data_IF_149337484269
#
_entry.id   IF_149337484269
#
_cell.length_a   1.000
_cell.length_b   1.000
_cell.length_c   1.000
_cell.angle_alpha   90.00
_cell.angle_beta   90.00
_cell.angle_gamma   90.00
#
_symmetry.space_group_name_H-M   'P 1'
#
loop_
_entity.id
_entity.type
_entity.pdbx_description
1 polymer ?
#
# COMPACT_ATOMS: atom_id res chain seq x y z
N UNK A 1 -0.62 -21.44 22.64
CA UNK A 1 -1.62 -19.87 23.13
C UNK A 1 -1.94 -19.27 21.50
N UNK A 2 -3.44 -19.55 20.79
CA UNK A 2 -3.29 -19.41 19.48
C UNK A 2 -3.24 -17.83 19.34
N UNK A 3 -2.70 -16.90 18.94
CA UNK A 3 -3.00 -15.63 18.69
C UNK A 3 -3.57 -15.31 17.41
N UNK A 4 -5.13 -15.44 17.73
CA UNK A 4 -6.36 -15.02 16.50
C UNK A 4 -6.11 -13.87 15.90
N UNK A 5 -5.47 -13.30 15.11
CA UNK A 5 -5.29 -11.99 14.34
C UNK A 5 -6.95 -12.22 14.01
N UNK A 6 -7.90 -11.36 14.31
CA UNK A 6 -8.69 -11.28 13.48
C UNK A 6 -9.57 -10.28 12.52
N UNK A 7 -8.72 -9.30 12.72
CA UNK A 7 -8.51 -8.12 11.82
C UNK A 7 -7.42 -8.06 11.07
N UNK A 8 -7.77 -7.84 9.38
CA UNK A 8 -6.41 -7.98 8.11
C UNK A 8 -7.10 -6.41 8.06
N UNK A 9 -5.48 -5.72 7.50
CA UNK A 9 -5.37 -3.94 7.71
C UNK A 9 -4.28 -3.48 6.78
N UNK A 10 -4.79 -3.86 5.54
CA UNK A 10 -3.97 -2.70 4.47
C UNK A 10 -3.46 -1.34 4.64
N UNK A 11 -2.29 -1.23 4.34
CA UNK A 11 -1.61 0.22 4.22
C UNK A 11 -0.67 0.32 2.85
N UNK A 12 -1.29 1.59 1.90
CA UNK A 12 -1.30 1.21 0.91
C UNK A 12 -1.04 2.93 0.68
N UNK A 13 0.76 2.81 -0.17
CA UNK A 13 1.52 4.10 -0.36
C UNK A 13 2.04 3.60 -1.74
N UNK A 14 2.40 5.30 -1.96
CA UNK A 14 2.37 5.45 -3.90
C UNK A 14 1.32 4.69 -4.90
N UNK A 15 0.29 5.22 -4.32
CA UNK A 15 -1.10 5.30 -5.16
C UNK A 15 -0.91 5.59 -6.69
N UNK A 16 -0.26 7.02 -6.32
CA UNK A 16 0.35 8.36 -6.62
C UNK A 16 1.49 7.97 -6.58
N UNK A 17 2.45 7.69 -7.78
CA UNK A 17 4.20 7.16 -7.59
C UNK A 17 5.08 8.59 -7.42
N UNK A 18 4.42 9.76 -7.46
CA UNK A 18 5.40 11.08 -7.40
C UNK A 18 4.52 11.57 -5.47
N UNK A 19 3.40 10.90 -4.89
CA UNK A 19 3.11 11.30 -3.77
C UNK A 19 4.62 10.62 -2.42
N UNK A 20 5.52 11.29 -2.12
CA UNK A 20 6.82 10.93 -1.40
C UNK A 20 6.40 10.28 -0.11
N UNK A 21 5.78 10.77 0.78
CA UNK A 21 5.17 10.35 1.89
C UNK A 21 4.47 9.23 2.18
N UNK A 22 3.97 8.63 0.91
CA UNK A 22 3.56 7.15 1.29
C UNK A 22 4.61 6.30 0.73
N UNK A 23 5.17 6.51 -0.22
CA UNK A 23 6.11 5.39 -1.18
C UNK A 23 6.83 5.67 0.22
N UNK A 24 7.44 6.62 0.88
CA UNK A 24 8.82 6.19 1.92
C UNK A 24 7.94 5.50 2.86
N UNK A 25 7.07 5.98 3.59
CA UNK A 25 6.32 4.97 4.83
C UNK A 25 6.53 4.14 4.38
N UNK A 26 5.55 3.39 3.41
CA UNK A 26 5.48 2.00 3.21
C UNK A 26 6.96 1.41 2.90
N UNK A 27 7.87 2.21 2.18
CA UNK A 27 9.08 1.44 1.80
C UNK A 27 10.10 1.07 3.19
N UNK A 28 9.70 2.16 4.57
CA UNK A 28 10.40 1.73 5.64
C UNK A 28 9.38 0.44 6.30
N UNK A 29 8.39 1.19 6.12
CA UNK A 29 7.35 -0.26 7.21
C UNK A 29 7.87 -2.12 6.33
N UNK A 30 7.65 -1.99 5.24
CA UNK A 30 8.24 -3.40 4.29
C UNK A 30 9.14 -3.73 4.80
N UNK A 31 10.40 -3.01 5.15
CA UNK A 31 11.71 -3.83 5.78
C UNK A 31 11.52 -3.45 6.88
N UNK A 32 10.49 -3.21 7.81
CA UNK A 32 10.49 -2.95 9.36
C UNK A 32 9.31 -2.24 9.85
N UNK A 33 8.55 -3.13 9.55
CA UNK A 33 7.17 -2.96 10.46
C UNK A 33 6.25 -2.77 12.10
N UNK A 34 7.83 -2.40 12.90
CA UNK A 34 7.63 -2.36 14.19
C UNK A 34 6.51 -1.36 14.75
N UNK A 35 6.70 -0.40 13.96
CA UNK A 35 5.81 1.13 13.94
C UNK A 35 4.38 0.62 13.93
N UNK A 36 4.03 -0.03 12.80
CA UNK A 36 2.42 -0.43 12.43
C UNK A 36 1.95 -1.66 13.23
N UNK A 37 2.72 -1.88 13.71
CA UNK A 37 1.89 -3.30 14.69
C UNK A 37 1.57 -3.18 15.95
N UNK A 38 0.15 -3.73 15.90
CA UNK A 38 -0.90 -4.01 16.59
C UNK A 38 -1.36 -5.24 17.52
N UNK A 39 -1.47 -5.62 18.90
CA UNK A 39 -1.79 -6.59 19.07
C UNK A 39 -3.33 -7.17 18.72
N UNK A 40 -3.73 -8.24 17.37
CA UNK A 40 -5.00 -8.93 17.66
C UNK A 40 -5.15 -8.38 15.78
N UNK A 41 -3.95 -7.42 15.40
CA UNK A 41 -4.01 -6.91 14.26
C UNK A 41 -3.24 -7.91 13.28
N UNK A 42 -3.67 -7.79 12.04
CA UNK A 42 -2.38 -8.68 10.95
C UNK A 42 -2.27 -7.18 9.88
N UNK A 43 -1.28 -6.53 10.29
CA UNK A 43 -1.20 -5.01 8.99
C UNK A 43 0.05 -5.27 8.15
N UNK A 44 -0.46 -5.05 6.73
CA UNK A 44 0.46 -5.13 6.02
C UNK A 44 0.42 -3.77 4.89
N UNK A 45 1.40 -3.46 4.72
CA UNK A 45 2.09 -1.98 4.35
C UNK A 45 2.29 -3.07 3.05
N UNK A 46 1.91 -1.90 1.55
CA UNK A 46 2.14 -2.02 0.35
C UNK A 46 2.50 -1.35 -0.19
N UNK A 47 3.47 -0.97 -1.57
CA UNK A 47 3.87 -0.32 -2.85
C UNK A 47 2.85 -0.21 -4.02
N UNK A 48 1.63 0.65 -3.82
CA UNK A 48 0.49 0.22 -4.94
C UNK A 48 0.70 0.03 -6.58
N UNK A 49 1.40 1.18 -6.75
CA UNK A 49 1.85 1.55 -8.07
C UNK A 49 3.17 1.22 -8.64
N UNK A 50 3.92 0.55 -8.49
CA UNK A 50 5.73 0.42 -8.47
C UNK A 50 5.83 0.77 -9.53
N UNK A 51 5.86 0.62 -10.99
CA UNK A 51 5.83 1.61 -12.24
C UNK A 51 6.06 2.94 -12.24
N UNK A 52 4.71 3.47 -11.57
CA UNK A 52 4.41 5.06 -11.56
C UNK A 52 5.79 5.38 -9.98
N UNK A 53 5.95 4.55 -9.42
CA UNK A 53 7.02 4.99 -8.19
C UNK A 53 8.16 4.90 -8.95
N UNK A 54 9.16 4.09 -9.71
CA UNK A 54 9.99 3.81 -10.58
C UNK A 54 10.40 5.45 -11.56
N UNK A 55 9.10 5.66 -12.05
CA UNK A 55 9.44 7.19 -12.76
C UNK A 55 9.05 8.10 -12.36
N UNK A 56 8.96 8.27 -10.79
CA UNK A 56 8.62 8.95 -9.80
C UNK A 56 7.55 10.25 -10.52
N UNK A 57 5.95 9.28 -11.21
CA UNK A 57 5.20 9.81 -11.92
C UNK A 57 3.75 9.78 -11.36
N UNK A 58 2.48 10.73 -11.59
CA UNK A 58 1.45 10.10 -11.08
C UNK A 58 1.21 8.56 -11.32
N UNK A 59 0.95 8.74 -12.27
CA UNK A 59 0.63 7.45 -12.73
C UNK A 59 1.52 6.74 -13.99
N UNK A 60 1.31 6.05 -14.64
CA UNK A 60 1.78 5.59 -16.38
C UNK A 60 0.78 5.45 -17.15
N UNK A 61 -0.35 4.92 -17.36
CA UNK A 61 -1.47 4.76 -18.29
C UNK A 61 -2.10 5.39 -17.72
N UNK A 62 -3.26 5.06 -16.74
CA UNK A 62 -4.48 5.63 -16.16
C UNK A 62 -4.42 5.93 -14.56
N UNK A 63 -4.86 6.73 -14.19
CA UNK A 63 -5.37 6.82 -12.60
C UNK A 63 -5.39 5.89 -12.12
N UNK A 64 -4.34 4.91 -11.10
CA UNK A 64 -4.83 3.91 -10.63
C UNK A 64 -6.31 4.13 -9.25
N UNK A 65 -6.67 5.05 -8.72
CA UNK A 65 -7.23 5.35 -7.65
C UNK A 65 -8.54 5.91 -8.68
N UNK A 66 -8.89 5.64 -9.62
CA UNK A 66 -9.86 6.01 -10.43
C UNK A 66 -10.32 4.35 -11.65
N UNK A 67 -9.65 3.64 -11.37
CA UNK A 67 -9.34 2.09 -12.29
C UNK A 67 -9.85 0.90 -11.33
N UNK A 68 -10.57 1.43 -9.72
CA UNK A 68 -11.22 -0.10 -9.86
C UNK A 68 -12.58 0.01 -9.32
N UNK A 69 -13.12 0.46 -11.05
CA UNK A 69 -14.40 0.53 -10.92
C UNK A 69 -15.26 -0.87 -11.02
N UNK A 70 -16.22 -1.46 -10.74
CA UNK A 70 -16.62 -2.89 -11.30
C UNK A 70 -16.54 -3.47 -12.89
N UNK A 71 -16.93 -2.60 -13.36
CA UNK A 71 -16.30 -3.16 -15.15
C UNK A 71 -15.10 -3.31 -15.41
N UNK A 72 -13.91 -2.50 -14.65
CA UNK A 72 -12.09 -2.92 -14.52
C UNK A 72 -12.39 -4.35 -14.15
N UNK A 73 -12.65 -4.48 -12.93
CA UNK A 73 -12.67 -5.64 -12.36
C UNK A 73 -13.41 -7.01 -12.69
N UNK A 74 -14.07 -6.79 -13.34
CA UNK A 74 -14.91 -7.90 -14.11
C UNK A 74 -13.99 -9.13 -14.54
#
# INVERSE_FOLDING_TARGET
MINLCHLRVAIFGGTHGNEMSGVTLVNLWVKNGAEIQRKGVETKPFITNPKAVEKCTRYVDTDLNRAFSPENLR
#
